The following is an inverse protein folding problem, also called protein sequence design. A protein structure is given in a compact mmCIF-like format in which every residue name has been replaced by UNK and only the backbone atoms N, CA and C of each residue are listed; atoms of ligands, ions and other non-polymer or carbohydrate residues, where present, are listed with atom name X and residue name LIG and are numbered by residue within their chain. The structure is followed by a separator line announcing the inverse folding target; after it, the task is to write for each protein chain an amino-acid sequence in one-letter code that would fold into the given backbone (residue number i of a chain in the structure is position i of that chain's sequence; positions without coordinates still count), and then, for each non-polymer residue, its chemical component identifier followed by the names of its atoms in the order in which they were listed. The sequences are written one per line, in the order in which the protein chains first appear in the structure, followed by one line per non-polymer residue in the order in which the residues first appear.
data_IF_665772503492
#
_entry.id   IF_665772503492
#
_cell.length_a   1.000
_cell.length_b   1.000
_cell.length_c   1.000
_cell.angle_alpha   90.00
_cell.angle_beta   90.00
_cell.angle_gamma   90.00
#
_symmetry.space_group_name_H-M   'P 1'
#
loop_
_entity.id
_entity.type
_entity.pdbx_description
1 polymer ?
#
# COMPACT_ATOMS: atom_id res chain seq x y z
N UNK A 1 -21.36 13.21 32.24
CA UNK A 1 -20.67 12.43 31.57
C UNK A 1 -19.97 12.86 30.16
N UNK A 2 -19.11 13.24 30.23
CA UNK A 2 -18.05 14.86 29.50
C UNK A 2 -17.09 14.84 29.54
N UNK A 3 -16.73 13.21 28.48
CA UNK A 3 -15.39 12.76 28.34
C UNK A 3 -14.77 12.19 26.92
N UNK A 4 -15.32 12.43 25.93
CA UNK A 4 -14.91 12.50 25.02
C UNK A 4 -15.25 13.48 23.70
N UNK A 5 -15.30 14.48 23.67
CA UNK A 5 -15.16 14.98 22.64
C UNK A 5 -13.70 15.38 22.84
N UNK A 6 -13.16 15.11 22.45
CA UNK A 6 -11.41 15.33 21.58
C UNK A 6 -11.59 16.29 20.06
N UNK A 7 -11.63 17.43 20.31
CA UNK A 7 -11.96 17.90 19.45
C UNK A 7 -10.51 17.96 18.52
N UNK A 8 -10.45 16.74 17.75
CA UNK A 8 -9.31 16.57 16.82
C UNK A 8 -9.36 18.02 15.81
N UNK A 9 -8.22 18.40 16.27
CA UNK A 9 -8.10 19.51 15.14
C UNK A 9 -7.88 19.73 14.20
N UNK A 10 -8.43 20.21 12.76
CA UNK A 10 -8.46 19.75 11.67
C UNK A 10 -6.91 19.12 11.15
N UNK A 11 -6.73 18.44 10.54
CA UNK A 11 -5.14 17.99 10.34
C UNK A 11 -4.56 19.32 9.62
N UNK A 12 -3.85 19.91 9.75
CA UNK A 12 -2.85 20.67 9.52
C UNK A 12 -1.75 19.96 8.77
N UNK A 13 -1.67 20.24 7.40
CA UNK A 13 -1.05 20.33 6.87
C UNK A 13 0.54 20.63 6.73
N UNK A 14 1.43 20.16 8.43
CA UNK A 14 2.69 20.40 8.16
C UNK A 14 3.23 20.44 7.34
N UNK A 15 4.75 21.22 7.07
CA UNK A 15 5.52 21.49 5.93
C UNK A 15 5.79 19.74 5.81
N UNK A 16 6.48 18.85 6.89
CA UNK A 16 7.14 17.89 7.04
C UNK A 16 6.03 16.57 6.49
N UNK A 17 4.87 16.84 6.51
CA UNK A 17 3.36 16.19 6.29
C UNK A 17 3.10 16.34 5.10
N UNK A 18 3.52 17.34 4.11
CA UNK A 18 3.29 17.44 2.68
C UNK A 18 4.84 17.39 2.25
N UNK A 19 5.90 17.11 2.82
CA UNK A 19 7.13 16.72 1.99
C UNK A 19 6.95 14.81 1.95
N UNK A 20 6.55 14.40 3.03
CA UNK A 20 6.36 13.01 3.30
C UNK A 20 5.12 12.67 2.03
N UNK A 21 4.61 13.42 1.74
CA UNK A 21 3.18 13.05 0.99
C UNK A 21 3.84 13.27 -0.49
N UNK A 22 4.84 14.44 -0.76
CA UNK A 22 5.79 14.51 -1.78
C UNK A 22 6.39 13.16 -2.39
N UNK A 23 7.21 12.90 -1.41
CA UNK A 23 7.82 12.24 -1.42
C UNK A 23 7.35 10.53 -2.07
N UNK A 24 6.13 10.14 -1.05
CA UNK A 24 5.48 8.84 -0.85
C UNK A 24 4.86 9.59 -3.02
N UNK A 25 4.39 10.39 -2.61
CA UNK A 25 3.88 10.23 -4.63
C UNK A 25 4.77 10.21 -5.43
N UNK A 26 5.74 10.40 -5.51
CA UNK A 26 7.29 10.67 -6.17
C UNK A 26 7.98 8.77 -6.30
N UNK A 27 8.02 8.81 -4.86
CA UNK A 27 8.97 6.82 -4.95
C UNK A 27 7.45 6.24 -5.56
N UNK A 28 6.37 6.16 -5.54
CA UNK A 28 5.28 5.38 -5.80
C UNK A 28 4.87 5.93 -7.37
N UNK A 29 5.11 6.83 -8.05
CA UNK A 29 4.34 7.40 -9.15
C UNK A 29 5.95 6.61 -10.12
N UNK A 30 7.01 7.28 -9.71
CA UNK A 30 8.34 6.76 -10.31
C UNK A 30 8.17 5.29 -10.22
N UNK A 31 7.88 4.04 -9.30
CA UNK A 31 7.89 2.95 -9.41
C UNK A 31 7.02 2.52 -10.56
N UNK A 32 6.00 3.16 -10.85
CA UNK A 32 5.06 2.55 -11.70
C UNK A 32 5.76 2.87 -13.28
N UNK A 33 6.44 4.04 -13.28
CA UNK A 33 7.01 4.78 -14.37
C UNK A 33 8.17 3.17 -15.27
N UNK A 34 9.09 3.12 -13.80
CA UNK A 34 10.04 2.07 -14.20
C UNK A 34 9.48 0.90 -14.57
N UNK A 35 8.44 0.56 -13.65
CA UNK A 35 7.88 -1.11 -13.79
C UNK A 35 7.15 -0.81 -15.15
N UNK A 36 7.04 -0.37 -15.52
CA UNK A 36 6.69 -0.02 -17.12
C UNK A 36 7.63 -0.45 -18.02
N UNK A 37 8.32 0.52 -18.42
CA UNK A 37 10.11 0.15 -18.91
C UNK A 37 10.28 -1.22 -18.80
N UNK A 38 10.31 -1.93 -17.32
CA UNK A 38 10.62 -2.98 -17.27
C UNK A 38 9.95 -4.20 -17.88
N UNK A 39 8.78 -3.53 -17.47
CA UNK A 39 8.04 -5.12 -18.82
C UNK A 39 8.06 -4.99 -19.92
N UNK A 40 8.84 -3.94 -20.39
CA UNK A 40 8.96 -4.03 -22.03
C UNK A 40 9.72 -5.55 -22.55
N UNK A 41 10.99 -5.63 -21.53
CA UNK A 41 11.81 -6.99 -21.41
C UNK A 41 11.82 -7.79 -20.22
N UNK A 42 10.99 -7.65 -19.09
CA UNK A 42 10.48 -8.99 -18.33
C UNK A 42 9.15 -8.77 -18.05
N UNK A 43 8.80 -10.46 -17.93
CA UNK A 43 7.11 -10.65 -17.80
C UNK A 43 6.77 -10.05 -16.52
N UNK A 44 5.54 -9.93 -16.23
CA UNK A 44 4.86 -9.00 -15.26
C UNK A 44 5.08 -10.05 -13.54
N UNK A 45 5.43 -10.99 -13.84
CA UNK A 45 5.39 -12.30 -12.67
C UNK A 45 6.76 -11.84 -12.29
N UNK A 46 7.76 -12.00 -13.50
CA UNK A 46 9.31 -11.69 -12.56
C UNK A 46 9.10 -10.76 -11.94
N UNK A 47 8.90 -9.19 -12.51
CA UNK A 47 8.72 -7.94 -11.83
C UNK A 47 8.18 -8.60 -10.17
N UNK A 48 6.84 -9.16 -10.25
CA UNK A 48 6.40 -8.78 -8.46
C UNK A 48 7.61 -9.91 -7.85
N UNK A 49 7.99 -10.81 -8.86
CA UNK A 49 8.93 -11.65 -7.77
C UNK A 49 10.04 -11.31 -7.81
N UNK A 50 10.89 -10.14 -8.35
CA UNK A 50 11.75 -9.54 -7.80
C UNK A 50 11.41 -9.00 -6.57
N UNK A 51 10.33 -7.97 -6.55
CA UNK A 51 10.20 -7.23 -5.30
C UNK A 51 10.07 -7.90 -4.03
N UNK A 52 9.00 -9.06 -4.32
CA UNK A 52 9.05 -9.83 -3.14
C UNK A 52 10.70 -10.59 -2.57
N UNK A 53 11.45 -11.01 -3.70
CA UNK A 53 12.54 -12.04 -3.34
C UNK A 53 13.33 -11.11 -2.66
N UNK A 54 13.71 -9.81 -2.83
CA UNK A 54 14.26 -8.80 -2.14
C UNK A 54 14.32 -8.72 -0.67
N UNK A 55 12.86 -8.50 -0.98
CA UNK A 55 12.47 -8.29 0.36
C UNK A 55 12.50 -9.51 1.41
N UNK A 56 12.31 -10.74 1.18
CA UNK A 56 12.55 -11.86 2.21
C UNK A 56 14.15 -11.78 2.75
N UNK A 57 15.51 -11.35 2.28
CA UNK A 57 16.70 -11.46 2.61
C UNK A 57 16.74 -10.11 3.79
N UNK A 58 16.75 -8.84 2.99
CA UNK A 58 16.38 -7.59 3.91
C UNK A 58 15.74 -7.60 4.97
N UNK A 59 14.22 -8.39 5.08
CA UNK A 59 13.46 -8.86 6.34
C UNK A 59 14.26 -9.53 7.58
N UNK A 60 14.70 -10.81 6.62
CA UNK A 60 15.19 -12.02 7.61
C UNK A 60 16.67 -10.78 8.39
N UNK A 61 17.48 -9.96 7.28
CA UNK A 61 18.40 -9.71 8.45
C UNK A 61 17.72 -8.49 9.33
N UNK A 62 16.70 -7.96 9.36
CA UNK A 62 15.99 -6.99 10.17
C UNK A 62 16.08 -7.74 11.34
N UNK A 63 15.14 -9.04 11.23
CA UNK A 63 14.49 -9.99 12.35
C UNK A 63 15.67 -10.93 13.11
N UNK A 64 17.03 -10.52 12.66
CA UNK A 64 18.15 -11.16 12.92
C UNK A 64 18.81 -10.37 14.17
N UNK A 65 18.71 -9.03 13.68
CA UNK A 65 19.32 -7.71 14.03
C UNK A 65 18.19 -7.37 15.77
N UNK A 66 17.08 -7.60 15.62
CA UNK A 66 15.65 -7.36 16.34
C UNK A 66 16.04 -9.01 16.75
N UNK A 67 16.59 -9.66 16.66
CA UNK A 67 16.57 -11.14 18.07
C UNK A 67 15.06 -11.68 17.71
N UNK A 68 14.02 -10.97 17.35
CA UNK A 68 12.60 -11.78 17.10
C UNK A 68 12.57 -13.03 16.62
N UNK A 69 12.57 -13.86 17.69
CA UNK A 69 11.86 -15.35 17.34
C UNK A 69 11.36 -15.60 16.66
N UNK A 70 11.61 -16.48 15.20
CA UNK A 70 10.21 -16.76 14.41
C UNK A 70 9.56 -17.51 14.88
N UNK A 71 7.82 -17.22 14.51
CA UNK A 71 6.68 -17.95 15.20
C UNK A 71 6.76 -19.53 14.66
N UNK A 72 7.33 -20.13 15.58
CA UNK A 72 7.00 -21.78 14.42
C UNK A 72 5.47 -22.52 14.36
N UNK A 73 4.73 -22.10 15.08
CA UNK A 73 3.36 -22.70 14.33
C UNK A 73 2.94 -22.47 13.21
N UNK A 74 2.83 -23.64 12.34
CA UNK A 74 2.23 -23.42 10.82
C UNK A 74 0.74 -22.40 10.80
N UNK A 75 0.20 -22.61 11.27
CA UNK A 75 -1.41 -21.36 11.44
C UNK A 75 -0.58 -19.79 11.19
N UNK A 76 0.44 -19.74 12.02
CA UNK A 76 0.79 -18.15 11.64
C UNK A 76 1.42 -18.47 10.42
N UNK A 77 2.29 -19.09 9.97
CA UNK A 77 2.67 -19.26 8.59
C UNK A 77 1.71 -18.70 8.04
N UNK A 78 0.45 -19.72 7.85
CA UNK A 78 -0.50 -19.75 7.03
C UNK A 78 -1.44 -18.08 6.92
N UNK A 79 -1.44 -17.79 8.11
CA UNK A 79 -1.99 -16.54 8.25
C UNK A 79 -1.21 -15.30 7.30
N UNK A 80 0.07 -15.67 7.64
CA UNK A 80 1.06 -14.23 6.96
C UNK A 80 1.05 -14.62 5.45
N UNK A 81 1.27 -16.31 5.09
CA UNK A 81 0.94 -16.22 3.48
C UNK A 81 -0.34 -15.75 3.04
N UNK A 82 -1.39 -15.70 4.24
CA UNK A 82 -2.64 -15.32 3.10
C UNK A 82 -2.85 -13.97 3.47
N UNK A 83 -1.90 -13.14 4.66
CA UNK A 83 -2.09 -12.02 4.50
C UNK A 83 -0.81 -11.27 3.15
N UNK A 84 0.18 -11.94 3.02
CA UNK A 84 0.99 -11.47 2.02
C UNK A 84 0.41 -11.54 0.63
N UNK A 85 -0.12 -12.74 0.57
CA UNK A 85 -0.51 -13.04 -1.28
C UNK A 85 -1.75 -11.89 -1.56
N UNK A 86 -3.10 -11.91 -0.49
CA UNK A 86 -3.89 -10.73 -0.50
C UNK A 86 -3.27 -9.21 -0.78
N UNK A 87 -2.35 -9.22 0.25
CA UNK A 87 -2.52 -7.60 0.58
C UNK A 87 -1.17 -7.51 -0.75
N UNK A 88 -0.20 -7.87 -0.65
CA UNK A 88 0.87 -7.65 -1.76
C UNK A 88 0.71 -8.50 -3.06
N UNK A 89 1.38 -9.68 -3.49
CA UNK A 89 1.40 -10.48 -3.80
C UNK A 89 -0.05 -10.75 -5.50
N UNK A 90 -1.06 -10.87 -5.28
CA UNK A 90 -1.97 -10.57 -5.94
C UNK A 90 -2.31 -9.32 -6.39
N UNK A 91 -2.37 -8.43 -5.54
CA UNK A 91 -2.78 -7.18 -6.26
C UNK A 91 -1.50 -6.23 -6.88
N UNK A 92 -0.45 -6.43 -6.66
CA UNK A 92 0.48 -5.67 -7.55
C UNK A 92 0.81 -6.87 -9.07
N UNK A 93 1.03 -8.35 -8.67
CA UNK A 93 0.79 -8.82 -10.10
C UNK A 93 -0.70 -8.27 -10.95
N UNK A 94 -1.85 -8.51 -10.46
CA UNK A 94 -2.75 -7.97 -11.48
C UNK A 94 -2.70 -6.62 -11.97
N UNK A 95 -2.03 -5.51 -11.19
CA UNK A 95 -1.77 -4.02 -11.61
C UNK A 95 -0.42 -4.27 -12.12
N UNK A 96 0.56 -4.63 -12.46
CA UNK A 96 1.65 -5.40 -13.41
C UNK A 96 1.27 -5.51 -14.37
N UNK A 97 0.27 -6.15 -14.46
CA UNK A 97 -0.30 -6.91 -15.76
C UNK A 97 -1.48 -6.17 -16.62
N UNK A 98 -1.89 -5.28 -15.45
CA UNK A 98 -3.13 -4.50 -15.76
C UNK A 98 -2.01 -3.34 -16.72
N UNK A 99 -0.98 -3.37 -16.29
CA UNK A 99 -0.02 -2.16 -17.34
C UNK A 99 1.06 -2.51 -18.13
N UNK A 100 0.36 -3.80 -18.81
CA UNK A 100 1.08 -4.22 -20.12
C UNK A 100 -0.17 -3.72 -21.27
N UNK A 101 -1.52 -3.54 -20.28
CA UNK A 101 -3.03 -2.86 -21.20
C UNK A 101 -2.69 -0.99 -21.12
N UNK A 102 -2.25 -0.74 -19.91
CA UNK A 102 -2.78 0.72 -19.64
C UNK A 102 -1.34 1.60 -19.60
N UNK A 103 -1.07 2.93 -19.87
CA UNK A 103 0.01 3.26 -19.38
C UNK A 103 0.34 3.79 -17.94
N UNK A 104 1.29 3.58 -17.27
CA UNK A 104 2.04 3.81 -16.30
C UNK A 104 1.34 4.71 -15.27
N UNK A 105 0.80 6.42 -15.99
CA UNK A 105 0.47 7.31 -15.52
C UNK A 105 -1.02 6.70 -15.00
N UNK A 106 -2.23 5.79 -15.93
CA UNK A 106 -3.18 5.38 -15.68
C UNK A 106 -3.23 4.32 -14.36
N UNK A 107 -1.95 3.41 -14.69
CA UNK A 107 -2.20 2.52 -13.19
C UNK A 107 -1.89 3.06 -12.15
N UNK A 108 -0.78 4.47 -11.64
CA UNK A 108 -0.48 5.22 -10.93
C UNK A 108 -1.67 5.87 -10.39
N UNK A 109 -2.34 6.23 -10.83
CA UNK A 109 -3.89 7.04 -10.72
C UNK A 109 -4.64 6.39 -9.79
N UNK A 110 -4.95 4.93 -10.72
CA UNK A 110 -6.15 3.76 -10.05
C UNK A 110 -5.33 3.14 -8.64
N UNK A 111 -4.21 2.94 -8.71
CA UNK A 111 -3.95 3.00 -7.33
C UNK A 111 -3.84 3.73 -6.25
N UNK A 112 -3.76 5.00 -6.62
CA UNK A 112 -4.08 6.24 -5.33
C UNK A 112 -5.46 6.25 -5.24
N UNK A 113 -6.24 5.78 -6.19
CA UNK A 113 -7.74 5.71 -5.78
C UNK A 113 -8.15 4.63 -4.66
N UNK A 114 -7.55 3.92 -4.29
CA UNK A 114 -8.01 2.95 -3.08
C UNK A 114 -7.98 3.82 -1.74
N UNK A 115 -7.29 5.10 -1.58
CA UNK A 115 -7.63 5.95 -0.32
C UNK A 115 -8.90 6.05 -0.37
N UNK A 116 -9.67 6.20 -1.65
CA UNK A 116 -11.21 7.26 -1.79
C UNK A 116 -12.05 5.64 -1.51
N UNK A 117 -11.91 4.49 -2.15
CA UNK A 117 -12.19 3.06 -2.18
C UNK A 117 -12.06 3.16 -0.69
N UNK A 118 -11.16 2.74 0.00
CA UNK A 118 -10.67 2.93 1.41
C UNK A 118 -11.73 3.66 2.45
N UNK A 119 -11.83 5.37 1.93
CA UNK A 119 -12.58 5.87 2.61
C UNK A 119 -14.28 5.52 2.81
N UNK A 120 -14.67 5.04 1.38
CA UNK A 120 -15.80 4.47 1.13
C UNK A 120 -16.56 3.38 1.63
N UNK A 121 -15.59 2.43 1.82
CA UNK A 121 -15.97 0.91 1.98
C UNK A 121 -15.70 1.35 4.14
N UNK A 122 -14.66 2.21 4.50
CA UNK A 122 -14.55 2.11 5.85
C UNK A 122 -15.99 3.35 6.31
N UNK A 123 -16.63 4.32 5.59
CA UNK A 123 -17.66 4.86 5.92
C UNK A 123 -19.10 3.67 5.96
N UNK A 124 -19.20 2.75 4.74
CA UNK A 124 -20.20 1.92 4.73
C UNK A 124 -20.33 0.84 6.20
N UNK A 125 -19.24 0.19 5.93
CA UNK A 125 -18.48 -0.94 7.01
C UNK A 125 -18.26 -0.72 9.02
N UNK A 126 -17.56 0.75 8.44
CA UNK A 126 -16.77 1.16 9.73
C UNK A 126 -18.24 2.23 10.33
N UNK A 127 -18.90 2.60 11.46
CA UNK A 127 -19.78 3.56 11.71
C UNK A 127 -19.44 4.78 12.39
N UNK A 128 -17.34 5.15 11.73
CA UNK A 128 -16.99 5.98 12.30
C UNK A 128 -17.44 7.45 11.91
N UNK A 129 -17.89 7.91 12.28
CA UNK A 129 -18.23 9.18 12.19
C UNK A 129 -18.94 9.81 9.85
N UNK A 130 -19.93 10.88 10.13
CA UNK A 130 -20.44 10.41 8.40
C UNK A 130 -19.92 11.25 7.94
N UNK A 131 -19.43 11.03 6.99
CA UNK A 131 -18.72 11.39 5.57
C UNK A 131 -19.49 12.68 5.19
N UNK A 132 -18.90 13.95 5.60
CA UNK A 132 -19.35 15.35 5.24
C UNK A 132 -19.24 15.56 3.75
N UNK A 133 -20.02 16.17 3.38
CA UNK A 133 -19.86 16.49 2.19
C UNK A 133 -18.51 17.24 2.23
N UNK A 134 -17.81 17.97 2.82
CA UNK A 134 -16.75 18.53 2.43
C UNK A 134 -15.25 17.90 2.64
N UNK A 135 -15.50 16.63 3.04
CA UNK A 135 -14.79 15.80 2.84
C UNK A 135 -14.23 14.96 1.46
N UNK A 136 -15.26 15.45 0.77
CA UNK A 136 -15.78 14.37 -1.26
C UNK A 136 -15.06 15.39 -1.89
N UNK A 137 -15.42 17.09 -1.45
CA UNK A 137 -14.47 18.40 -2.49
C UNK A 137 -13.36 18.83 -2.09
#
# INVERSE_FOLDING_TARGET
MALMSETQSPPKINLISALLLCSLALVWGGAFFFGQITLENVPSVTVALHRVGWAVPALWIVLLLKGVKMPRSPHVWICFGIMGALNNAIPFSLILWGQTHIGSSLAAILNGTTAVFGAVVAAIFLSIEPLTLQKLM
#
